data_IF_459502143566
#
_entry.id   IF_459502143566
#
_cell.length_a   1.000
_cell.length_b   1.000
_cell.length_c   1.000
_cell.angle_alpha   90.00
_cell.angle_beta   90.00
_cell.angle_gamma   90.00
#
_symmetry.space_group_name_H-M   'P 1'
#
loop_
_entity.id
_entity.type
_entity.pdbx_description
1 polymer ?
#
# COMPACT_ATOMS: atom_id res chain seq x y z
N UNK A 1 -23.96 -20.59 3.24
CA UNK A 1 -24.01 -19.36 2.07
C UNK A 1 -24.80 -20.08 0.97
N UNK A 2 -24.10 -20.70 -0.23
CA UNK A 2 -24.49 -20.99 -1.55
C UNK A 2 -26.45 -21.68 -1.81
N UNK A 3 -26.77 -22.47 -0.43
CA UNK A 3 -27.92 -22.61 0.03
C UNK A 3 -29.23 -21.71 0.38
N UNK A 4 -28.72 -20.56 0.58
CA UNK A 4 -28.81 -19.31 1.01
C UNK A 4 -29.48 -19.19 2.88
N UNK A 5 -28.58 -20.40 3.25
CA UNK A 5 -28.90 -20.05 4.61
C UNK A 5 -27.44 -18.88 5.27
N UNK A 6 -27.63 -18.16 6.06
CA UNK A 6 -26.81 -16.60 6.02
C UNK A 6 -27.09 -16.73 7.89
N UNK A 7 -26.02 -16.02 8.69
CA UNK A 7 -25.93 -16.19 10.20
C UNK A 7 -26.57 -14.70 10.16
N UNK A 8 -27.12 -13.69 9.45
CA UNK A 8 -27.54 -12.52 9.72
C UNK A 8 -28.34 -12.01 8.69
N UNK A 9 -29.05 -11.30 9.29
CA UNK A 9 -30.00 -10.62 7.53
C UNK A 9 -29.20 -9.37 6.78
N UNK A 10 -28.19 -9.03 7.04
CA UNK A 10 -27.54 -8.27 6.38
C UNK A 10 -26.93 -8.93 4.72
N UNK A 11 -27.22 -10.65 4.85
CA UNK A 11 -26.77 -11.25 3.69
C UNK A 11 -28.22 -11.34 3.11
N UNK A 12 -29.30 -10.86 3.14
CA UNK A 12 -30.74 -11.02 2.39
C UNK A 12 -30.54 -10.73 1.16
N UNK A 13 -29.35 -9.76 0.60
CA UNK A 13 -29.26 -9.57 -0.69
C UNK A 13 -28.35 -10.07 -1.40
N UNK A 14 -28.39 -11.13 -1.09
CA UNK A 14 -27.48 -12.61 -1.32
C UNK A 14 -28.15 -13.59 -2.77
N UNK A 15 -28.13 -13.59 -3.45
CA UNK A 15 -29.29 -14.85 -4.24
C UNK A 15 -28.22 -16.16 -4.03
N UNK A 16 -29.01 -16.65 -3.47
CA UNK A 16 -28.93 -18.71 -3.65
C UNK A 16 -28.76 -19.38 -5.09
N UNK A 17 -27.85 -20.08 -5.20
CA UNK A 17 -27.69 -21.00 -6.34
C UNK A 17 -27.62 -22.16 -6.20
N UNK A 18 -27.45 -23.21 -4.78
CA UNK A 18 -28.10 -24.21 -4.94
C UNK A 18 -28.86 -24.66 -4.07
N UNK A 19 -29.51 -25.53 -4.14
CA UNK A 19 -30.52 -26.11 -2.91
C UNK A 19 -29.52 -27.30 -2.19
N UNK A 20 -29.59 -27.35 -0.86
CA UNK A 20 -29.28 -28.45 -0.44
C UNK A 20 -30.07 -29.67 0.76
N UNK A 21 -30.20 -30.41 0.12
CA UNK A 21 -31.59 -31.62 1.38
C UNK A 21 -30.19 -32.07 2.56
N UNK A 22 -30.27 -31.49 3.18
CA UNK A 22 -29.97 -32.20 4.63
C UNK A 22 -29.82 -33.54 5.42
N UNK A 23 -31.03 -34.09 4.54
CA UNK A 23 -31.16 -35.63 5.59
C UNK A 23 -30.51 -36.18 4.34
N UNK A 24 -30.63 -36.16 3.52
CA UNK A 24 -30.06 -36.66 2.10
C UNK A 24 -28.69 -36.35 1.76
N UNK A 25 -28.24 -35.70 2.05
CA UNK A 25 -27.01 -35.14 1.61
C UNK A 25 -27.04 -34.63 0.03
N UNK A 26 -27.88 -34.37 -0.52
CA UNK A 26 -27.64 -34.67 -2.25
C UNK A 26 -27.90 -32.53 -2.07
N UNK A 27 -27.14 -32.09 -3.35
CA UNK A 27 -27.14 -30.72 -3.67
C UNK A 27 -27.96 -30.74 -5.16
N UNK A 28 -28.57 -29.96 -5.23
CA UNK A 28 -29.15 -29.76 -6.68
C UNK A 28 -28.91 -28.09 -7.14
N UNK A 29 -28.82 -28.00 -8.63
CA UNK A 29 -28.67 -26.69 -8.75
C UNK A 29 -30.39 -26.15 -9.25
N UNK A 30 -30.18 -24.54 -8.79
CA UNK A 30 -31.41 -23.93 -9.11
C UNK A 30 -31.37 -23.31 -10.45
N UNK A 31 -32.32 -23.04 -11.05
CA UNK A 31 -32.28 -22.32 -12.25
C UNK A 31 -31.37 -21.32 -12.22
N UNK A 32 -30.27 -21.04 -13.93
CA UNK A 32 -29.37 -20.42 -14.26
C UNK A 32 -27.93 -20.21 -12.93
N UNK A 33 -28.10 -21.43 -12.46
CA UNK A 33 -26.76 -21.59 -11.92
C UNK A 33 -25.72 -22.54 -12.85
N UNK A 34 -25.95 -23.04 -13.51
CA UNK A 34 -25.02 -23.23 -14.82
C UNK A 34 -24.62 -22.21 -15.79
N UNK A 35 -25.56 -21.43 -15.89
CA UNK A 35 -25.30 -20.06 -16.95
C UNK A 35 -24.32 -19.77 -15.67
N UNK A 36 -24.21 -19.33 -14.86
CA UNK A 36 -23.56 -18.13 -13.80
C UNK A 36 -22.20 -18.89 -13.63
N UNK A 37 -22.09 -20.34 -13.85
CA UNK A 37 -20.59 -21.19 -13.49
C UNK A 37 -19.97 -21.27 -14.79
N UNK A 38 -20.43 -21.06 -16.35
CA UNK A 38 -19.55 -21.09 -17.41
C UNK A 38 -19.44 -19.69 -18.33
N UNK A 39 -20.29 -18.90 -17.49
CA UNK A 39 -20.08 -16.96 -18.16
C UNK A 39 -19.36 -16.46 -16.56
N UNK A 40 -19.51 -17.43 -15.73
CA UNK A 40 -17.68 -16.53 -14.52
C UNK A 40 -16.70 -16.30 -15.25
N UNK A 41 -16.13 -15.47 -15.01
CA UNK A 41 -14.48 -15.40 -15.78
C UNK A 41 -13.45 -16.29 -15.06
N UNK A 42 -13.70 -16.99 -14.28
CA UNK A 42 -12.51 -18.09 -13.70
C UNK A 42 -12.36 -17.65 -12.58
N UNK A 43 -11.34 -17.34 -11.68
CA UNK A 43 -10.72 -17.28 -10.85
C UNK A 43 -10.10 -15.80 -10.93
N UNK A 44 -9.70 -15.33 -12.20
CA UNK A 44 -9.36 -14.03 -12.08
C UNK A 44 -10.61 -12.89 -11.88
N UNK A 45 -10.10 -12.34 -10.43
CA UNK A 45 -10.73 -11.32 -9.84
C UNK A 45 -11.03 -10.13 -11.49
N UNK A 46 -12.33 -9.66 -11.54
CA UNK A 46 -11.87 -8.44 -12.08
C UNK A 46 -11.32 -7.39 -11.31
N UNK A 47 -10.18 -6.70 -11.48
CA UNK A 47 -10.11 -5.45 -10.92
C UNK A 47 -9.58 -4.00 -11.99
N UNK A 48 -9.97 -2.71 -11.06
CA UNK A 48 -10.70 -1.91 -12.12
C UNK A 48 -9.17 -0.71 -11.63
N UNK A 49 -8.61 -0.07 -13.01
CA UNK A 49 -8.24 1.40 -12.46
C UNK A 49 -9.26 2.12 -12.34
N UNK A 50 -9.64 3.12 -11.36
CA UNK A 50 -10.40 4.50 -11.46
C UNK A 50 -9.58 5.46 -11.92
N UNK A 51 -10.26 6.03 -13.16
CA UNK A 51 -9.44 7.75 -13.73
C UNK A 51 -10.00 8.78 -12.60
N UNK A 52 -9.29 9.11 -12.45
CA UNK A 52 -9.23 10.27 -11.63
C UNK A 52 -9.44 11.56 -12.37
N UNK A 53 -10.31 12.42 -12.32
CA UNK A 53 -10.76 13.45 -13.32
C UNK A 53 -11.66 14.59 -12.26
N UNK A 54 -11.16 16.15 -13.05
CA UNK A 54 -11.97 16.98 -12.27
C UNK A 54 -13.06 17.41 -12.39
N UNK A 55 -13.84 17.90 -11.91
CA UNK A 55 -15.61 18.57 -12.26
C UNK A 55 -16.26 19.28 -13.43
N UNK A 56 -16.84 18.67 -13.89
CA UNK A 56 -17.46 19.20 -15.26
C UNK A 56 -17.57 20.48 -15.29
N UNK A 57 -16.91 20.66 -16.47
CA UNK A 57 -16.25 22.15 -16.62
C UNK A 57 -15.11 23.20 -15.86
N UNK A 58 -14.65 22.46 -15.56
CA UNK A 58 -13.06 23.43 -15.15
C UNK A 58 -12.02 21.92 -15.90
N UNK A 59 -12.28 22.21 -17.02
CA UNK A 59 -10.73 21.48 -18.00
C UNK A 59 -9.45 22.45 -17.72
N UNK A 60 -8.58 21.96 -17.25
CA UNK A 60 -7.10 22.13 -16.98
C UNK A 60 -6.30 21.82 -18.43
N UNK A 61 -6.16 22.89 -19.83
CA UNK A 61 -5.60 22.24 -20.85
C UNK A 61 -5.95 21.31 -21.51
N UNK A 62 -7.08 20.73 -21.64
CA UNK A 62 -7.74 20.06 -22.29
C UNK A 62 -7.85 18.66 -22.15
N UNK A 63 -7.50 18.53 -20.73
CA UNK A 63 -7.76 16.91 -20.05
C UNK A 63 -8.39 17.32 -18.98
N UNK A 64 -9.36 16.64 -18.93
CA UNK A 64 -10.28 16.83 -17.25
C UNK A 64 -9.45 15.57 -16.75
N UNK A 65 -8.49 14.78 -17.23
CA UNK A 65 -8.07 13.31 -16.31
C UNK A 65 -6.82 14.06 -15.78
N UNK A 66 -6.73 13.92 -14.46
CA UNK A 66 -5.51 14.29 -13.57
C UNK A 66 -4.61 12.88 -13.02
N UNK A 67 -5.14 11.90 -13.14
CA UNK A 67 -4.37 10.48 -13.17
C UNK A 67 -5.35 9.18 -12.91
N UNK A 68 -4.95 8.23 -12.00
CA UNK A 68 -5.06 7.19 -12.13
C UNK A 68 -5.09 6.70 -10.51
N UNK A 69 -6.23 5.69 -9.91
CA UNK A 69 -6.13 5.47 -8.54
C UNK A 69 -6.15 3.43 -8.47
N UNK A 70 -5.60 2.80 -8.02
CA UNK A 70 -6.30 1.83 -7.27
C UNK A 70 -6.96 1.48 -6.52
N UNK A 71 -8.35 0.84 -7.18
CA UNK A 71 -9.28 -0.12 -6.68
C UNK A 71 -9.42 -0.18 -5.13
N UNK A 72 -8.51 -0.50 -4.92
CA UNK A 72 -8.18 -1.11 -3.58
C UNK A 72 -8.11 0.70 -2.57
N UNK A 73 -7.36 1.36 -2.52
CA UNK A 73 -6.92 2.69 -2.82
C UNK A 73 -8.01 3.82 -2.67
N UNK A 74 -9.10 3.46 -3.73
CA UNK A 74 -10.47 4.33 -3.93
C UNK A 74 -11.46 3.27 -2.61
N UNK A 75 -11.50 2.20 -2.35
CA UNK A 75 -12.43 1.72 -1.93
C UNK A 75 -12.16 2.31 -0.38
N UNK A 76 -10.54 2.29 0.39
CA UNK A 76 -10.26 2.78 1.47
C UNK A 76 -10.84 4.29 1.34
N UNK A 77 -10.75 4.92 0.58
CA UNK A 77 -10.84 6.51 0.85
C UNK A 77 -12.29 6.96 0.88
N UNK A 78 -12.60 8.40 1.24
CA UNK A 78 -13.97 8.71 1.38
C UNK A 78 -13.79 9.88 0.69
N UNK A 79 -15.15 10.45 0.56
CA UNK A 79 -15.11 11.96 0.04
C UNK A 79 -14.86 12.67 0.76
N UNK A 80 -14.06 14.19 0.72
CA UNK A 80 -13.26 15.17 1.29
C UNK A 80 -11.57 14.13 1.71
N UNK A 81 -11.68 13.41 1.54
CA UNK A 81 -10.35 12.53 1.82
C UNK A 81 -9.28 13.31 0.60
N UNK A 82 -8.21 13.89 1.22
CA UNK A 82 -6.94 14.30 0.21
C UNK A 82 -5.66 13.61 0.13
N UNK A 83 -6.06 13.47 -0.99
CA UNK A 83 -4.71 13.12 -1.92
C UNK A 83 -3.81 13.03 -2.51
N UNK A 84 -2.51 12.51 -2.31
CA UNK A 84 -1.25 13.29 -3.34
C UNK A 84 -1.04 12.51 -4.59
N UNK A 85 -1.44 13.39 -6.08
CA UNK A 85 -1.25 12.53 -7.59
C UNK A 85 0.36 13.62 -7.80
N UNK A 86 1.24 13.02 -8.43
CA UNK A 86 2.72 13.37 -8.41
C UNK A 86 2.81 14.37 -7.32
N UNK A 87 3.25 16.00 -7.87
CA UNK A 87 3.52 17.17 -6.99
C UNK A 87 2.11 17.64 -6.33
N UNK A 88 1.17 17.35 -6.14
CA UNK A 88 -0.11 18.02 -7.04
C UNK A 88 -1.38 17.23 -5.80
N UNK A 89 -1.66 17.84 -4.92
CA UNK A 89 -3.16 17.08 -3.25
C UNK A 89 -4.33 17.68 -3.91
N UNK A 90 -5.13 16.70 -4.23
CA UNK A 90 -6.15 16.70 -4.49
C UNK A 90 -7.45 15.93 -3.49
N UNK A 91 -8.73 16.66 -3.29
CA UNK A 91 -9.76 16.63 -2.49
C UNK A 91 -10.89 15.58 -3.29
N UNK A 92 -10.61 14.63 -2.93
CA UNK A 92 -12.05 13.75 -3.36
C UNK A 92 -13.54 14.42 -3.18
N UNK A 93 -14.05 14.99 -4.18
CA UNK A 93 -15.38 15.50 -3.80
C UNK A 93 -16.84 14.03 -4.34
N UNK A 94 -16.23 13.01 -4.74
CA UNK A 94 -17.20 12.22 -5.56
C UNK A 94 -16.72 10.77 -5.69
N UNK A 95 -16.93 10.05 -5.43
CA UNK A 95 -16.20 8.20 -5.82
C UNK A 95 -17.66 7.65 -6.12
N UNK A 96 -17.75 7.48 -7.84
CA UNK A 96 -18.68 6.94 -8.55
C UNK A 96 -17.95 5.00 -8.43
N UNK A 97 -18.74 4.34 -9.33
CA UNK A 97 -18.33 3.14 -9.78
C UNK A 97 -17.02 2.93 -10.41
N UNK A 98 -16.43 4.34 -11.29
CA UNK A 98 -15.37 4.18 -12.47
C UNK A 98 -14.83 4.72 -12.30
N UNK A 99 -14.84 6.04 -11.53
CA UNK A 99 -14.23 7.14 -11.49
C UNK A 99 -14.12 8.06 -10.04
N UNK A 100 -12.93 8.87 -9.98
CA UNK A 100 -12.88 9.67 -8.82
C UNK A 100 -12.71 11.15 -9.30
N UNK A 101 -14.24 11.91 -8.42
CA UNK A 101 -13.67 13.26 -9.20
C UNK A 101 -13.60 13.81 -7.75
N UNK A 102 -12.15 14.76 -8.20
CA UNK A 102 -11.32 15.41 -7.12
C UNK A 102 -10.92 16.90 -7.48
N UNK A 103 -11.59 18.17 -6.64
CA UNK A 103 -10.49 19.53 -6.82
C UNK A 103 -9.33 20.01 -5.82
N UNK A 104 -8.44 20.71 -6.81
CA UNK A 104 -7.50 21.19 -5.77
C UNK A 104 -7.54 21.48 -4.79
N UNK A 105 -6.45 20.56 -4.01
CA UNK A 105 -6.21 21.00 -2.61
C UNK A 105 -4.81 21.32 -2.25
N UNK A 106 -4.25 22.47 -2.52
CA UNK A 106 -3.06 23.02 -2.14
C UNK A 106 -2.38 22.96 -0.54
N UNK A 107 -1.26 23.01 -0.21
CA UNK A 107 -1.24 23.48 0.89
C UNK A 107 -1.86 22.69 2.11
N UNK A 108 -2.55 21.16 1.58
CA UNK A 108 -3.32 20.82 2.50
C UNK A 108 -2.35 18.88 2.18
N UNK A 109 -2.33 18.93 3.56
CA UNK A 109 -1.90 17.12 3.77
C UNK A 109 -2.81 16.24 2.92
N UNK A 110 -2.18 15.48 3.03
CA UNK A 110 -2.50 14.73 1.55
C UNK A 110 -2.04 13.12 1.92
N UNK A 111 -3.03 12.37 2.06
CA UNK A 111 -2.82 10.51 1.63
C UNK A 111 -1.92 10.11 0.67
N UNK A 112 -0.90 9.37 0.77
CA UNK A 112 -0.08 9.11 -0.26
C UNK A 112 -1.16 7.60 -0.80
N UNK A 113 -1.33 8.14 -2.21
CA UNK A 113 -2.06 7.00 -2.80
C UNK A 113 -0.69 5.53 -3.05
N UNK A 114 -1.08 4.52 -2.16
CA UNK A 114 -1.04 3.53 -2.60
C UNK A 114 -1.25 2.43 -3.77
N UNK A 115 -0.29 2.08 -4.95
CA UNK A 115 -0.43 1.71 -5.72
C UNK A 115 -0.22 -0.10 -5.42
N UNK A 116 -1.40 -0.91 -4.93
CA UNK A 116 -0.83 -2.64 -5.23
C UNK A 116 -0.59 -2.96 -6.59
N UNK A 117 -0.03 -3.05 -7.19
CA UNK A 117 0.49 -3.53 -7.82
C UNK A 117 0.27 -4.94 -8.18
N UNK A 118 -0.31 -5.53 -9.32
CA UNK A 118 -0.36 -6.83 -9.81
C UNK A 118 0.07 -8.10 -9.11
N UNK A 119 0.84 -8.44 -7.97
CA UNK A 119 1.24 -9.07 -7.37
C UNK A 119 1.06 -9.19 -5.78
N UNK A 120 1.33 -10.26 -5.21
CA UNK A 120 1.35 -10.11 -3.73
C UNK A 120 2.41 -9.78 -2.68
N UNK A 121 2.99 -8.66 -3.72
CA UNK A 121 4.80 -8.27 -3.53
C UNK A 121 6.16 -9.11 -3.18
N UNK A 122 6.89 -8.56 -2.76
CA UNK A 122 7.84 -9.23 -2.56
C UNK A 122 7.96 -10.31 -1.36
N UNK A 123 8.13 -11.72 -1.63
CA UNK A 123 8.21 -12.63 -0.46
C UNK A 123 9.29 -12.18 0.81
N UNK A 124 9.21 -12.94 1.48
CA UNK A 124 10.21 -12.72 3.16
C UNK A 124 11.26 -13.14 2.41
N UNK A 125 11.23 -14.23 1.96
CA UNK A 125 13.05 -15.10 1.80
C UNK A 125 13.65 -14.35 0.81
N UNK A 126 12.98 -13.41 -0.22
CA UNK A 126 13.62 -12.69 -1.36
C UNK A 126 13.91 -11.73 -0.57
N UNK A 127 13.43 -11.18 0.22
CA UNK A 127 13.64 -9.76 1.00
C UNK A 127 14.88 -9.74 1.96
N UNK A 128 14.82 -11.05 2.78
CA UNK A 128 15.57 -11.29 3.91
C UNK A 128 17.07 -11.47 2.61
N UNK A 129 17.24 -11.64 1.72
CA UNK A 129 18.39 -12.08 0.73
C UNK A 129 18.55 -10.50 -0.27
N UNK A 130 17.62 -10.22 -0.10
CA UNK A 130 18.29 -8.36 -0.80
C UNK A 130 18.64 -7.35 0.38
N UNK A 131 18.08 -7.37 1.60
CA UNK A 131 18.64 -6.94 3.29
C UNK A 131 20.05 -8.02 3.02
N UNK A 132 20.81 -8.96 2.44
CA UNK A 132 21.81 -9.56 2.85
C UNK A 132 22.66 -8.73 1.62
N UNK A 133 22.06 -9.23 0.95
CA UNK A 133 23.02 -8.27 -0.44
C UNK A 133 23.51 -6.60 -0.19
N UNK A 134 22.37 -6.18 0.51
CA UNK A 134 22.74 -4.74 0.52
C UNK A 134 23.62 -4.47 1.38
N UNK A 135 23.63 -5.55 2.59
CA UNK A 135 24.79 -5.27 3.71
C UNK A 135 25.89 -5.81 3.07
N UNK A 136 25.77 -6.79 2.34
CA UNK A 136 27.62 -6.81 1.42
C UNK A 136 27.90 -5.79 0.54
N UNK A 137 27.43 -5.05 -0.06
CA UNK A 137 27.47 -4.24 -0.92
C UNK A 137 28.06 -3.02 -0.06
N UNK A 138 27.52 -3.23 0.97
CA UNK A 138 27.96 -2.14 2.15
C UNK A 138 29.27 -1.87 2.38
N UNK A 139 29.54 -3.07 2.75
CA UNK A 139 31.21 -3.78 2.93
C UNK A 139 31.53 -2.82 1.90
N UNK A 140 32.83 -2.11 1.96
CA UNK A 140 33.64 -1.64 1.25
C UNK A 140 34.74 -3.01 0.42
N UNK A 141 35.03 -4.09 0.87
CA UNK A 141 35.75 -4.97 0.32
C UNK A 141 34.82 -5.46 -0.59
N UNK A 142 33.94 -5.09 -1.05
CA UNK A 142 32.70 -6.23 -1.75
C UNK A 142 33.64 -5.35 -3.14
N UNK A 143 33.66 -3.97 -3.25
CA UNK A 143 33.93 -3.63 -4.39
C UNK A 143 35.48 -3.52 -5.03
N UNK A 144 36.30 -3.85 -3.67
CA UNK A 144 37.83 -4.10 -3.70
C UNK A 144 37.83 -5.50 -4.29
N UNK A 145 37.14 -6.05 -4.31
CA UNK A 145 36.98 -7.87 -4.56
C UNK A 145 36.81 -8.03 -6.12
N UNK A 146 36.88 -9.35 -6.65
CA UNK A 146 36.09 -9.66 -8.11
C UNK A 146 34.65 -9.19 -7.98
N UNK A 147 34.60 -8.02 -9.11
CA UNK A 147 32.98 -7.80 -8.92
C UNK A 147 32.18 -8.71 -10.66
N UNK A 148 31.31 -9.10 -10.55
CA UNK A 148 30.57 -9.79 -10.73
C UNK A 148 30.17 -9.06 -12.59
N UNK A 149 30.16 -9.83 -13.51
CA UNK A 149 30.07 -9.28 -14.90
C UNK A 149 29.20 -8.30 -15.33
N UNK A 150 27.48 -8.49 -14.78
CA UNK A 150 26.50 -7.91 -14.63
C UNK A 150 26.39 -6.84 -13.59
N UNK A 151 27.56 -6.64 -12.79
CA UNK A 151 27.77 -5.11 -12.26
C UNK A 151 29.14 -4.62 -12.30
N UNK A 152 29.75 -4.77 -13.51
CA UNK A 152 30.75 -4.64 -13.82
C UNK A 152 31.11 -3.34 -14.13
N UNK A 153 30.00 -2.34 -14.83
CA UNK A 153 29.65 -1.20 -15.36
C UNK A 153 30.62 0.30 -14.23
N UNK A 154 31.29 0.68 -14.49
CA UNK A 154 31.55 2.11 -13.70
C UNK A 154 30.70 2.94 -13.22
N UNK A 155 29.69 3.32 -14.28
CA UNK A 155 28.89 4.22 -13.69
C UNK A 155 27.45 3.62 -12.65
N UNK A 156 27.28 1.89 -13.17
CA UNK A 156 26.49 1.11 -12.23
C UNK A 156 26.89 1.23 -10.79
N UNK A 157 28.71 1.27 -10.25
CA UNK A 157 29.43 1.03 -9.35
C UNK A 157 29.52 2.18 -8.42
N UNK A 158 29.53 3.15 -9.53
CA UNK A 158 29.81 4.43 -8.53
C UNK A 158 28.63 5.05 -7.92
N UNK A 159 27.56 4.66 -8.91
CA UNK A 159 25.74 4.90 -8.50
C UNK A 159 25.47 4.08 -6.92
N UNK A 160 25.76 3.01 -7.41
CA UNK A 160 25.49 2.21 -6.02
C UNK A 160 26.38 2.58 -5.00
N UNK A 161 27.53 2.92 -4.95
CA UNK A 161 28.47 3.08 -3.93
C UNK A 161 28.08 4.80 -3.00
N UNK A 162 27.32 5.57 -4.48
CA UNK A 162 27.03 6.69 -3.83
C UNK A 162 25.60 6.94 -3.05
N UNK A 163 24.80 5.60 -3.12
CA UNK A 163 23.39 5.58 -3.02
C UNK A 163 23.81 4.79 -1.27
N UNK A 164 24.80 3.90 -1.35
CA UNK A 164 24.90 3.35 -0.07
C UNK A 164 25.83 4.30 0.65
N UNK A 165 26.21 5.42 0.72
CA UNK A 165 27.43 6.43 1.14
C UNK A 165 26.52 7.33 1.93
N UNK A 166 25.25 7.84 0.87
CA UNK A 166 24.19 8.80 1.04
C UNK A 166 23.08 8.06 2.02
N UNK A 167 22.91 6.74 2.33
CA UNK A 167 21.92 6.20 3.00
C UNK A 167 22.52 6.27 4.79
N UNK A 168 23.59 5.51 4.49
CA UNK A 168 24.80 5.50 5.67
C UNK A 168 24.96 7.00 6.33
N UNK A 169 24.70 8.13 5.96
CA UNK A 169 25.27 9.37 6.35
C UNK A 169 24.34 9.86 6.90
N UNK A 170 22.79 9.54 6.21
CA UNK A 170 21.60 10.01 6.57
C UNK A 170 20.59 9.50 7.93
N UNK A 171 21.21 7.97 7.83
CA UNK A 171 20.82 7.02 9.22
C UNK A 171 21.84 6.40 9.84
N UNK A 172 22.87 6.33 9.58
CA UNK A 172 24.72 5.54 10.39
C UNK A 172 24.27 4.42 9.58
N UNK A 173 23.03 3.49 9.28
CA UNK A 173 23.43 2.12 8.86
C UNK A 173 22.87 2.09 7.78
N UNK A 174 22.98 1.40 6.95
CA UNK A 174 22.20 0.69 5.71
C UNK A 174 21.54 -0.04 6.23
N UNK A 175 20.00 -0.08 6.11
CA UNK A 175 18.76 -1.19 6.45
C UNK A 175 19.34 -2.44 5.43
N UNK A 176 18.78 -3.71 6.42
CA UNK A 176 19.23 -5.38 5.80
C UNK A 176 18.70 -6.33 6.55
N UNK A 177 18.93 -6.88 6.20
CA UNK A 177 18.03 -8.10 7.03
C UNK A 177 17.65 -8.28 8.20
N UNK A 178 19.19 -8.27 8.82
CA UNK A 178 19.49 -8.26 10.67
C UNK A 178 19.17 -6.84 10.99
N UNK A 179 19.37 -5.75 11.02
CA UNK A 179 19.10 -4.37 10.84
C UNK A 179 18.01 -3.58 10.40
N UNK A 180 17.18 -3.79 11.10
CA UNK A 180 16.31 -2.80 10.46
C UNK A 180 16.10 -1.56 11.01
N UNK A 181 15.75 0.10 10.01
CA UNK A 181 15.79 1.02 10.65
C UNK A 181 14.86 2.03 11.02
N UNK A 182 14.93 2.25 11.84
CA UNK A 182 13.50 3.53 11.98
C UNK A 182 14.03 4.65 12.36
N UNK A 183 13.84 5.24 10.98
CA UNK A 183 13.52 7.06 10.92
C UNK A 183 12.55 7.54 11.04
N UNK A 184 12.79 8.84 11.85
CA UNK A 184 11.87 9.88 12.46
C UNK A 184 12.41 10.99 11.45
N UNK A 185 11.05 11.60 10.41
CA UNK A 185 11.87 13.07 10.06
C UNK A 185 10.44 13.46 10.32
N UNK A 186 10.51 15.12 9.97
CA UNK A 186 9.36 16.07 9.32
C UNK A 186 8.84 16.15 8.44
N UNK A 187 7.81 16.14 7.80
CA UNK A 187 7.69 16.64 6.67
C UNK A 187 7.18 18.24 6.35
N UNK A 188 7.20 18.44 5.57
CA UNK A 188 6.88 20.38 4.51
C UNK A 188 6.15 21.02 5.55
N UNK A 189 4.94 20.35 6.01
CA UNK A 189 3.87 21.20 6.41
C UNK A 189 4.24 20.49 8.36
N UNK A 190 5.16 20.67 8.45
CA UNK A 190 5.42 19.99 10.14
C UNK A 190 5.38 18.90 10.81
N UNK A 191 4.60 17.96 10.37
CA UNK A 191 3.97 16.55 11.20
C UNK A 191 5.08 15.67 10.71
N UNK A 192 4.89 14.71 11.77
CA UNK A 192 5.95 13.65 12.08
C UNK A 192 5.17 12.24 10.89
N UNK A 193 6.61 12.03 10.59
CA UNK A 193 6.66 11.18 9.62
C UNK A 193 7.79 9.60 10.41
N UNK A 194 6.83 8.50 10.49
CA UNK A 194 8.15 7.80 10.51
C UNK A 194 8.02 6.53 9.76
N UNK A 195 9.02 6.02 9.51
CA UNK A 195 9.60 5.50 8.10
C UNK A 195 10.44 3.95 8.95
N UNK A 196 9.84 2.96 9.39
CA UNK A 196 10.40 1.52 9.34
C UNK A 196 11.01 1.45 7.61
N UNK A 197 12.56 1.20 7.57
CA UNK A 197 13.39 0.82 6.40
C UNK A 197 13.32 -1.07 6.75
N UNK A 198 12.47 -1.31 6.21
CA UNK A 198 12.81 -3.12 6.24
C UNK A 198 13.08 -3.99 4.62
N UNK A 199 13.98 -4.97 4.38
CA UNK A 199 13.57 -5.55 2.81
C UNK A 199 12.67 -6.62 2.89
N UNK A 200 11.90 -6.99 3.79
CA UNK A 200 11.20 -8.51 4.02
C UNK A 200 9.96 -8.03 3.24
N UNK A 201 9.64 -7.38 2.63
CA UNK A 201 8.38 -7.01 1.06
C UNK A 201 7.21 -7.02 2.23
N UNK A 202 5.88 -6.66 1.19
CA UNK A 202 4.53 -5.93 1.08
C UNK A 202 3.69 -7.22 1.99
N UNK A 203 4.27 -8.81 1.93
CA UNK A 203 3.67 -9.74 2.60
C UNK A 203 3.46 -9.59 4.27
N UNK A 204 5.25 -8.96 4.89
CA UNK A 204 5.25 -8.87 5.74
C UNK A 204 4.89 -8.08 6.55
N UNK A 205 4.53 -6.36 5.40
CA UNK A 205 4.46 -5.19 5.95
C UNK A 205 3.35 -4.88 5.95
N UNK A 206 2.59 -5.28 5.26
CA UNK A 206 1.00 -4.84 5.32
C UNK A 206 0.02 -5.18 6.82
N UNK A 207 0.27 -6.63 6.78
CA UNK A 207 -0.37 -7.39 8.19
C UNK A 207 0.29 -6.33 8.98
N UNK A 208 1.57 -5.88 9.26
CA UNK A 208 2.70 -5.46 10.48
C UNK A 208 1.81 -3.77 10.31
N UNK A 209 1.12 -3.11 9.05
CA UNK A 209 0.66 -1.69 8.88
C UNK A 209 -0.60 -1.83 9.75
N UNK A 210 -1.38 -2.76 9.85
CA UNK A 210 -2.71 -2.99 10.27
C UNK A 210 -2.64 -2.98 11.82
N UNK A 211 -1.42 -3.69 12.33
CA UNK A 211 -0.92 -3.89 13.65
C UNK A 211 -0.71 -2.53 14.22
N UNK A 212 0.21 -1.62 13.92
CA UNK A 212 0.73 -0.43 14.04
C UNK A 212 -0.69 0.51 13.88
N UNK A 213 -1.45 1.00 12.70
CA UNK A 213 -2.40 1.76 12.18
C UNK A 213 -3.31 1.62 13.73
N UNK A 214 -3.69 0.15 14.18
CA UNK A 214 -4.65 -0.21 15.23
C UNK A 214 -3.98 0.14 16.80
N UNK A 215 -2.71 0.49 16.53
CA UNK A 215 -1.65 0.81 18.19
C UNK A 215 -1.91 2.10 18.02
N UNK A 216 -1.76 2.94 17.36
CA UNK A 216 -1.47 4.45 16.99
C UNK A 216 -2.88 4.92 17.61
N UNK A 217 -4.59 4.18 16.73
CA UNK A 217 -5.98 4.98 17.03
C UNK A 217 -5.81 4.57 18.58
N UNK A 218 -5.59 3.42 18.97
CA UNK A 218 -5.22 3.25 20.49
C UNK A 218 -4.84 4.29 21.02
N UNK A 219 -3.52 4.83 20.96
CA UNK A 219 -2.87 5.40 21.93
C UNK A 219 -3.41 6.69 22.10
N UNK A 220 -3.72 7.25 20.46
CA UNK A 220 -3.96 8.41 20.60
C UNK A 220 -5.08 9.04 19.75
N UNK A 221 -6.04 8.42 19.14
CA UNK A 221 -7.51 8.42 19.16
C UNK A 221 -7.15 9.17 17.58
N UNK A 222 -6.00 9.34 16.70
CA UNK A 222 -5.87 9.68 15.52
C UNK A 222 -6.18 8.73 14.91
N UNK A 223 -6.55 8.76 13.46
CA UNK A 223 -6.63 7.80 12.64
C UNK A 223 -5.26 8.53 11.27
N UNK A 224 -4.13 7.72 11.71
CA UNK A 224 -2.91 7.60 11.52
C UNK A 224 -2.82 7.14 10.08
N UNK A 225 -2.52 7.76 8.82
CA UNK A 225 -2.59 7.30 7.59
C UNK A 225 -0.95 6.25 7.46
N UNK A 226 -0.94 5.00 7.46
CA UNK A 226 0.19 4.35 7.65
C UNK A 226 -0.16 3.25 6.03
N UNK A 227 1.08 3.53 5.39
CA UNK A 227 1.20 2.91 4.51
C UNK A 227 2.14 1.68 4.25
N UNK A 228 2.27 0.70 3.37
CA UNK A 228 3.29 -0.28 3.79
C UNK A 228 3.67 -0.62 1.71
N UNK A 229 4.82 -0.79 1.91
CA UNK A 229 5.54 -0.80 0.94
C UNK A 229 6.72 -2.36 0.86
N UNK A 230 7.46 -2.29 -0.22
CA UNK A 230 7.77 -3.65 -0.12
C UNK A 230 9.56 -3.37 0.85
N UNK A 231 9.98 -2.53 0.82
CA UNK A 231 10.84 -1.60 1.18
C UNK A 231 10.48 -1.04 2.87
N UNK A 232 9.19 -1.03 3.23
CA UNK A 232 9.32 -0.30 4.60
C UNK A 232 7.68 0.38 4.66
N UNK A 233 7.39 0.68 6.01
CA UNK A 233 6.16 0.99 6.24
C UNK A 233 6.61 2.81 6.53
N UNK A 234 5.88 3.82 6.29
CA UNK A 234 5.28 4.69 6.45
C UNK A 234 4.15 5.08 7.28
N UNK A 235 4.35 5.29 8.47
CA UNK A 235 3.28 5.97 9.35
C UNK A 235 3.58 8.05 9.18
N UNK A 236 2.14 8.39 9.42
CA UNK A 236 1.88 9.74 9.18
C UNK A 236 0.99 10.52 10.56
N UNK A 237 1.90 11.09 11.44
CA UNK A 237 1.08 11.31 12.63
C UNK A 237 1.02 13.18 12.13
N UNK A 238 -0.40 13.67 12.53
CA UNK A 238 -0.59 14.82 13.10
C UNK A 238 0.46 15.41 13.73
N UNK A 239 0.95 16.94 14.15
CA UNK A 239 1.64 17.37 15.14
C UNK A 239 0.67 17.57 15.79
N UNK A 240 0.54 16.72 17.17
CA UNK A 240 -0.43 17.40 18.16
C UNK A 240 0.04 17.75 18.91
N UNK A 241 -0.11 18.36 19.68
CA UNK A 241 0.67 18.89 20.93
C UNK A 241 2.05 18.60 21.27
N UNK A 242 2.48 18.68 20.63
CA UNK A 242 4.32 18.13 20.93
C UNK A 242 4.72 17.10 21.31
N UNK A 243 4.44 15.80 21.57
CA UNK A 243 4.47 14.95 22.36
C UNK A 243 5.00 13.97 21.04
N UNK A 244 6.18 13.88 20.95
CA UNK A 244 6.81 13.31 19.82
C UNK A 244 6.31 11.63 20.07
N UNK A 245 5.75 11.28 19.05
CA UNK A 245 5.20 9.48 19.24
C UNK A 245 6.52 8.64 19.18
N UNK A 246 6.87 7.92 19.49
CA UNK A 246 8.11 6.66 20.62
C UNK A 246 8.22 5.47 19.10
N UNK A 247 9.15 4.99 18.78
CA UNK A 247 9.78 4.25 18.15
C UNK A 247 8.85 3.29 18.52
N UNK A 248 8.14 2.54 19.53
CA UNK A 248 7.53 2.00 20.31
C UNK A 248 6.32 1.29 19.85
N UNK A 249 6.15 2.47 19.02
CA UNK A 249 4.77 1.55 18.21
C UNK A 249 4.90 0.50 17.30
N UNK A 250 6.33 0.14 16.56
CA UNK A 250 6.54 -0.40 15.94
C UNK A 250 7.11 -1.98 16.42
N UNK A 251 6.94 -1.52 17.66
CA UNK A 251 7.64 -3.27 18.16
C UNK A 251 6.00 -4.11 18.92
N UNK A 252 5.27 -4.57 18.00
CA UNK A 252 4.25 -5.39 18.30
C UNK A 252 4.39 -6.61 18.59
#
# INVERSE_FOLDING_TARGET
MLSGRYPSGDFSAFRPKLVWNRETGILTARPGAQLLAVTSGGTIPDRGMYSVLLPEGEEQAGSRRVGELDEEMVYESRVNDIITLGATSWRIQQITRDQVIVTPAPGRSARLPFWRGEGNGRPAELGEMIGDFLHLLADGAFFSGTIPPWLAEENTIANIQGLIDEQRNATGIVPGSRHLVLERCRDEIGDWRIILHSPYGRRVHEPWALAIAGRIHALWGADASVVASDDGIVARIPDTDGKLPDAAIFFV
#
